data_IF_105087687376
#
_entry.id   IF_105087687376
#
_cell.length_a   1.000
_cell.length_b   1.000
_cell.length_c   1.000
_cell.angle_alpha   90.00
_cell.angle_beta   90.00
_cell.angle_gamma   90.00
#
_symmetry.space_group_name_H-M   'P 1'
#
loop_
_entity.id
_entity.type
_entity.pdbx_description
1 polymer ?
#
# COMPACT_ATOMS: atom_id res chain seq x y z
N UNK A 1 8.57 -31.98 -11.30
CA UNK A 1 7.97 -30.99 -10.42
C UNK A 1 8.46 -30.55 -8.68
N UNK A 2 8.84 -31.31 -8.38
CA UNK A 2 10.03 -30.81 -7.04
C UNK A 2 11.03 -29.57 -6.98
N UNK A 3 11.66 -28.99 -8.06
CA UNK A 3 12.06 -27.98 -8.23
C UNK A 3 11.77 -26.26 -8.05
N UNK A 4 10.19 -26.19 -7.93
CA UNK A 4 9.88 -25.10 -7.76
C UNK A 4 9.67 -24.94 -6.51
N UNK A 5 8.90 -25.74 -5.49
CA UNK A 5 8.85 -25.46 -3.76
C UNK A 5 10.44 -25.33 -3.40
N UNK A 6 11.22 -25.28 -3.83
CA UNK A 6 12.57 -25.10 -2.86
C UNK A 6 12.57 -23.66 -3.38
N UNK A 7 12.85 -23.25 -4.56
CA UNK A 7 12.69 -22.20 -4.59
C UNK A 7 11.77 -20.46 -4.38
N UNK A 8 10.59 -20.97 -4.01
CA UNK A 8 9.70 -20.63 -3.14
C UNK A 8 9.89 -20.31 -1.29
N UNK A 9 10.74 -21.46 -0.71
CA UNK A 9 10.99 -21.22 0.15
C UNK A 9 12.44 -20.65 0.75
N UNK A 10 13.06 -21.19 -0.41
CA UNK A 10 14.46 -19.94 -0.59
C UNK A 10 14.38 -18.37 -0.74
N UNK A 11 13.46 -18.03 -0.79
CA UNK A 11 12.90 -16.59 -1.62
C UNK A 11 12.23 -16.43 -0.02
N UNK A 12 11.34 -17.15 0.61
CA UNK A 12 10.81 -16.23 1.77
C UNK A 12 11.89 -16.60 2.84
N UNK A 13 12.89 -17.59 2.72
CA UNK A 13 13.79 -17.49 4.10
C UNK A 13 14.93 -16.01 3.52
N UNK A 14 15.15 -15.88 2.23
CA UNK A 14 15.95 -14.79 1.86
C UNK A 14 14.94 -13.56 2.94
N UNK A 15 14.06 -13.28 2.65
CA UNK A 15 13.23 -12.13 2.76
C UNK A 15 13.20 -12.02 4.53
N UNK A 16 13.00 -13.46 5.23
CA UNK A 16 12.98 -13.59 7.02
C UNK A 16 14.59 -12.80 7.10
N UNK A 17 15.73 -13.50 6.38
CA UNK A 17 17.10 -13.35 6.89
C UNK A 17 17.20 -11.82 6.94
N UNK A 18 17.10 -11.27 5.85
CA UNK A 18 16.97 -9.43 5.89
C UNK A 18 16.33 -8.73 6.50
N UNK A 19 15.56 -9.19 7.82
CA UNK A 19 14.73 -8.44 8.71
C UNK A 19 15.07 -8.96 10.52
N UNK A 20 16.08 -9.74 10.33
CA UNK A 20 16.67 -10.10 11.68
C UNK A 20 17.22 -8.87 12.22
N UNK A 21 15.88 -8.52 13.28
CA UNK A 21 16.69 -7.27 14.08
C UNK A 21 17.97 -7.51 15.20
N UNK A 22 18.33 -6.64 14.61
CA UNK A 22 19.69 -6.27 15.58
C UNK A 22 19.56 -5.93 16.98
N UNK A 23 19.46 -6.45 17.56
CA UNK A 23 19.05 -5.77 19.58
C UNK A 23 19.54 -4.79 19.59
N UNK A 24 19.16 -4.13 19.17
CA UNK A 24 19.34 -2.15 19.67
C UNK A 24 19.11 -2.36 21.31
N UNK A 25 19.91 -2.29 22.29
CA UNK A 25 19.40 -2.29 23.52
C UNK A 25 19.05 -0.85 23.69
N UNK A 26 17.76 -0.64 23.35
CA UNK A 26 17.31 1.02 23.68
C UNK A 26 17.68 1.01 25.76
N UNK A 27 18.29 2.11 25.94
CA UNK A 27 18.12 2.19 27.85
C UNK A 27 16.88 2.64 27.97
N UNK A 28 16.06 1.98 28.72
CA UNK A 28 14.47 2.13 29.14
C UNK A 28 14.69 3.31 30.77
N UNK A 29 14.34 4.76 29.75
CA UNK A 29 14.03 5.58 30.35
C UNK A 29 12.68 6.14 30.68
N UNK A 30 12.55 5.86 31.55
CA UNK A 30 10.80 5.34 32.57
C UNK A 30 10.55 7.13 32.67
N UNK A 31 9.57 7.19 31.20
CA UNK A 31 8.88 8.22 30.95
C UNK A 31 7.13 7.56 31.77
N UNK A 32 6.28 8.60 32.03
CA UNK A 32 5.46 8.49 32.49
C UNK A 32 4.19 7.62 32.00
N UNK A 33 2.98 7.20 32.58
CA UNK A 33 1.99 6.19 32.14
C UNK A 33 1.04 6.88 31.23
N UNK A 34 1.31 8.21 30.80
CA UNK A 34 0.49 8.74 29.75
C UNK A 34 0.87 8.28 28.17
N UNK A 35 2.20 8.08 27.60
CA UNK A 35 2.55 7.40 27.05
C UNK A 35 2.25 6.05 25.98
N UNK A 36 1.59 5.13 27.02
CA UNK A 36 0.72 4.58 26.47
C UNK A 36 0.08 4.16 25.51
N UNK A 37 -1.27 5.61 26.09
CA UNK A 37 -2.17 5.60 24.93
C UNK A 37 -1.69 6.50 23.35
N UNK A 38 -0.61 6.84 22.85
CA UNK A 38 0.15 7.10 22.35
C UNK A 38 0.72 6.43 21.42
N UNK A 39 0.86 4.96 21.81
CA UNK A 39 1.17 3.64 21.44
C UNK A 39 0.50 3.27 20.09
N UNK A 40 -0.50 3.39 20.20
CA UNK A 40 -2.30 3.06 19.00
C UNK A 40 -2.18 4.06 18.36
N UNK A 41 -2.22 5.37 18.28
CA UNK A 41 -2.45 5.92 17.07
C UNK A 41 -1.41 5.79 16.23
N UNK A 42 -2.01 5.90 14.37
CA UNK A 42 -1.32 5.98 13.39
C UNK A 42 -0.23 7.27 13.54
N UNK A 43 0.84 7.03 12.81
CA UNK A 43 1.74 8.38 12.64
C UNK A 43 0.96 9.02 11.62
N UNK A 44 0.30 8.69 10.60
CA UNK A 44 -0.24 9.15 9.57
C UNK A 44 -1.68 9.06 8.99
N UNK A 45 -2.11 9.67 8.20
CA UNK A 45 -3.78 9.66 7.38
C UNK A 45 -3.78 9.82 6.37
N UNK A 46 -3.85 9.35 5.00
CA UNK A 46 -3.95 9.33 4.09
C UNK A 46 -5.22 9.78 3.04
N UNK A 47 -5.58 10.06 2.57
CA UNK A 47 -6.45 10.39 1.17
C UNK A 47 -5.84 10.58 0.06
N UNK A 48 -6.08 9.79 -0.54
CA UNK A 48 -6.18 8.81 -2.54
C UNK A 48 -7.28 8.90 -3.20
N UNK A 49 -7.19 9.51 -4.50
CA UNK A 49 -7.84 9.19 -5.61
C UNK A 49 -7.17 8.22 -6.89
N UNK A 50 -8.44 7.35 -6.75
CA UNK A 50 -7.58 6.04 -7.75
C UNK A 50 -6.07 5.80 -7.70
N UNK A 51 -5.69 5.09 -8.50
CA UNK A 51 -4.97 3.91 -7.91
C UNK A 51 -4.98 2.60 -7.82
N UNK A 52 -6.20 1.90 -8.25
CA UNK A 52 -6.31 0.75 -8.29
C UNK A 52 -7.32 0.35 -6.65
N UNK A 53 -7.74 1.46 -5.69
CA UNK A 53 -8.04 1.14 -4.26
C UNK A 53 -9.39 1.48 -3.92
N UNK A 54 -9.72 2.20 -5.21
CA UNK A 54 -11.38 2.94 -4.99
C UNK A 54 -11.06 4.32 -5.66
N UNK A 55 -12.37 4.53 -6.52
CA UNK A 55 -12.04 6.46 -7.05
C UNK A 55 -11.82 7.54 -5.86
N UNK A 56 -12.30 6.68 -4.86
CA UNK A 56 -11.82 8.34 -3.29
C UNK A 56 -11.58 6.58 -2.40
N UNK A 57 -10.30 6.80 -1.74
CA UNK A 57 -9.32 6.31 -0.49
C UNK A 57 -9.50 6.56 1.11
N UNK A 58 -9.34 6.32 1.87
CA UNK A 58 -9.06 6.77 3.05
C UNK A 58 -8.65 6.27 3.79
N UNK A 59 -6.83 6.36 4.36
CA UNK A 59 -6.16 5.31 5.27
C UNK A 59 -5.45 5.76 6.41
N UNK A 60 -5.15 4.80 7.09
CA UNK A 60 -4.16 5.51 8.23
C UNK A 60 -3.08 4.09 8.25
N UNK A 61 -2.10 4.94 8.67
CA UNK A 61 -1.04 3.64 8.65
C UNK A 61 0.61 4.14 9.75
N UNK A 62 1.31 2.96 9.64
CA UNK A 62 2.62 2.91 10.90
C UNK A 62 3.82 3.30 9.65
N UNK A 63 4.82 4.12 10.09
CA UNK A 63 5.87 4.20 9.81
C UNK A 63 7.13 3.39 10.56
N UNK A 64 7.86 2.42 9.78
CA UNK A 64 8.80 2.20 10.63
C UNK A 64 10.41 2.14 9.99
N UNK A 65 11.21 2.09 10.79
CA UNK A 65 12.69 1.99 10.67
C UNK A 65 12.94 3.67 9.91
N UNK A 66 12.80 4.94 10.74
CA UNK A 66 12.70 6.05 10.57
C UNK A 66 12.04 6.45 8.94
N UNK A 67 10.58 5.77 8.88
CA UNK A 67 9.92 6.32 7.84
C UNK A 67 10.63 5.46 6.87
N UNK A 68 11.18 4.33 6.27
CA UNK A 68 11.62 3.94 5.29
C UNK A 68 10.99 2.67 4.93
N UNK A 69 9.55 2.36 5.91
CA UNK A 69 8.99 1.22 5.68
C UNK A 69 7.73 1.75 6.15
N UNK A 70 6.52 2.00 5.42
CA UNK A 70 5.19 1.83 5.91
C UNK A 70 3.97 0.97 5.56
N UNK A 71 3.29 0.67 6.72
CA UNK A 71 2.59 -0.10 6.30
C UNK A 71 0.61 0.55 6.66
N UNK A 72 -0.26 0.87 5.51
CA UNK A 72 -1.28 1.18 5.41
C UNK A 72 -2.13 0.79 5.10
N UNK A 73 -3.93 0.62 5.71
CA UNK A 73 -5.18 0.57 5.88
C UNK A 73 -5.75 1.19 4.74
N UNK A 74 -6.60 0.98 3.73
CA UNK A 74 -7.11 1.85 3.33
C UNK A 74 -8.48 1.12 2.75
N UNK A 75 -9.93 2.38 3.24
CA UNK A 75 -10.97 1.73 2.78
C UNK A 75 -11.08 3.01 1.68
N UNK A 76 -11.71 2.04 0.78
CA UNK A 76 -11.59 2.79 -0.62
C UNK A 76 -13.48 2.85 -0.99
N UNK A 77 -13.77 3.82 -1.87
CA UNK A 77 -15.39 4.25 -2.36
C UNK A 77 -15.56 4.18 -3.62
N UNK A 78 -16.48 3.55 -4.74
CA UNK A 78 -16.49 4.08 -6.31
C UNK A 78 -17.91 4.18 -6.23
N UNK A 79 -18.88 4.98 -6.18
CA UNK A 79 -19.97 5.48 -6.21
C UNK A 79 -20.40 4.82 -7.88
N UNK A 80 -22.15 4.53 -7.46
CA UNK A 80 -22.63 4.06 -8.54
C UNK A 80 -22.38 4.81 -9.71
N UNK A 81 -22.67 6.35 -9.77
CA UNK A 81 -22.24 6.95 -11.43
C UNK A 81 -20.77 6.68 -11.85
N UNK A 82 -20.07 5.98 -11.29
CA UNK A 82 -18.62 5.60 -12.47
C UNK A 82 -18.86 4.24 -12.33
N UNK A 83 -19.57 3.13 -11.59
CA UNK A 83 -19.48 2.03 -11.44
C UNK A 83 -21.08 1.21 -11.47
N UNK A 84 -21.27 0.14 -12.19
CA UNK A 84 -22.35 -0.23 -11.97
C UNK A 84 -22.79 0.02 -11.28
N UNK A 85 -22.57 -0.42 -9.66
CA UNK A 85 -22.99 -0.52 -8.41
C UNK A 85 -22.08 0.19 -7.38
N UNK A 86 -22.38 0.73 -6.05
CA UNK A 86 -21.50 1.29 -5.30
C UNK A 86 -20.74 0.97 -4.40
N UNK A 87 -19.55 0.75 -4.89
CA UNK A 87 -18.12 -0.52 -4.58
C UNK A 87 -17.66 0.31 -3.58
N UNK A 88 -17.64 -0.93 -2.34
CA UNK A 88 -16.70 -0.55 -1.20
C UNK A 88 -15.59 -1.53 -1.24
N UNK A 89 -14.69 -1.45 -0.66
CA UNK A 89 -13.05 -1.91 -0.52
C UNK A 89 -12.58 -1.68 0.17
N UNK A 90 -11.56 -2.66 0.74
CA UNK A 90 -10.13 -2.29 1.88
C UNK A 90 -8.79 -3.15 1.38
N UNK A 91 -7.79 -2.30 1.62
CA UNK A 91 -6.30 -2.87 1.29
C UNK A 91 -5.49 -2.59 2.10
N UNK A 92 -4.52 -3.46 2.19
CA UNK A 92 -3.53 -3.53 2.93
C UNK A 92 -2.07 -3.13 2.00
N UNK A 93 -1.58 -1.91 2.44
CA UNK A 93 -0.56 -1.75 1.90
C UNK A 93 1.14 -1.32 2.10
N UNK A 94 1.67 -2.06 1.40
CA UNK A 94 3.19 -2.34 2.30
C UNK A 94 3.50 -1.11 0.97
N UNK A 95 4.36 0.04 1.87
CA UNK A 95 5.82 0.74 0.46
C UNK A 95 6.95 0.89 1.38
N UNK A 96 7.97 1.07 0.60
CA UNK A 96 9.62 1.28 0.80
C UNK A 96 10.13 2.53 0.31
N UNK A 97 10.34 2.94 1.01
CA UNK A 97 10.95 4.33 0.79
C UNK A 97 12.56 3.87 0.54
N UNK A 98 13.06 4.09 -0.57
CA UNK A 98 14.73 4.00 -0.60
C UNK A 98 15.25 5.18 -0.87
N UNK A 99 15.01 6.35 -1.44
CA UNK A 99 16.01 7.83 -1.85
C UNK A 99 15.33 8.42 -1.25
N UNK A 100 15.54 9.50 -0.37
CA UNK A 100 15.35 10.73 0.40
C UNK A 100 16.36 11.92 0.35
N UNK A 101 16.11 12.64 -0.65
CA UNK A 101 16.66 14.39 -0.72
C UNK A 101 15.90 15.32 0.24
N UNK A 102 16.71 15.94 1.29
CA UNK A 102 15.99 17.00 1.85
C UNK A 102 16.18 18.44 0.88
N UNK A 103 15.75 19.15 0.40
CA UNK A 103 15.55 20.16 -0.44
C UNK A 103 16.01 21.18 0.36
N UNK A 104 15.48 21.48 1.91
CA UNK A 104 15.75 22.16 2.86
C UNK A 104 15.25 21.85 3.77
N UNK A 105 15.14 22.68 5.09
CA UNK A 105 14.87 22.16 6.51
C UNK A 105 13.32 21.93 6.41
N UNK A 106 12.62 22.31 5.75
CA UNK A 106 10.74 22.21 5.75
C UNK A 106 10.54 21.28 4.45
N UNK A 107 11.26 20.81 3.26
CA UNK A 107 10.86 20.31 2.35
C UNK A 107 11.56 19.10 1.99
N UNK A 108 11.12 17.49 1.91
CA UNK A 108 11.48 16.40 1.53
C UNK A 108 11.19 16.03 0.28
N UNK A 109 11.88 15.46 -0.50
CA UNK A 109 11.56 14.89 -1.80
C UNK A 109 11.96 13.32 -1.46
N UNK A 110 10.78 12.48 -1.70
CA UNK A 110 10.92 10.93 -2.18
C UNK A 110 10.78 10.56 -3.50
N UNK A 111 11.84 10.55 -4.27
CA UNK A 111 11.64 10.51 -6.03
C UNK A 111 11.00 9.35 -6.43
N UNK A 112 11.62 8.41 -5.44
CA UNK A 112 10.96 6.51 -5.35
C UNK A 112 11.17 6.08 -4.07
N UNK A 113 9.22 5.48 -4.25
CA UNK A 113 9.22 4.66 -3.28
C UNK A 113 8.34 2.75 -3.96
N UNK A 114 8.70 1.97 -3.44
CA UNK A 114 7.89 0.71 -4.07
C UNK A 114 7.11 0.24 -2.94
N UNK A 115 5.75 -0.16 -3.72
CA UNK A 115 4.92 -1.17 -2.45
C UNK A 115 4.56 -2.15 -3.35
N UNK A 116 3.96 -2.93 -2.46
CA UNK A 116 2.87 -3.80 -2.58
C UNK A 116 2.03 -3.76 -2.19
N UNK A 117 0.73 -4.06 -2.59
CA UNK A 117 -0.94 -4.32 -2.01
C UNK A 117 -1.24 -5.02 -1.79
N UNK A 118 -2.10 -5.73 -1.20
CA UNK A 118 -3.81 -6.58 -1.28
C UNK A 118 -4.56 -6.02 -1.36
N UNK A 119 -5.80 -6.33 -1.72
CA UNK A 119 -6.75 -5.46 -2.03
C UNK A 119 -8.36 -6.29 -1.97
N UNK A 120 -9.32 -5.68 -1.70
CA UNK A 120 -10.47 -6.61 -1.46
C UNK A 120 -12.10 -5.75 -1.82
N UNK A 121 -12.32 -6.08 -2.72
CA UNK A 121 -14.02 -5.07 -2.80
C UNK A 121 -15.13 -6.36 -2.57
N UNK A 122 -16.13 -5.36 -2.08
CA UNK A 122 -16.98 -6.23 -1.39
C UNK A 122 -18.10 -5.69 -2.42
N UNK A 123 -18.83 -7.00 -2.94
CA UNK A 123 -20.40 -6.60 -3.66
C UNK A 123 -20.60 -7.95 -3.94
N UNK A 124 -22.04 -8.13 -4.31
CA UNK A 124 -22.26 -9.91 -5.26
C UNK A 124 -21.48 -10.45 -6.22
N UNK A 125 -20.64 -9.57 -6.79
CA UNK A 125 -20.04 -10.04 -7.87
C UNK A 125 -18.63 -10.76 -7.71
N UNK A 126 -18.19 -10.23 -6.28
CA UNK A 126 -16.77 -9.93 -6.13
C UNK A 126 -16.47 -10.96 -5.25
N UNK A 127 -16.59 -12.01 -5.58
CA UNK A 127 -16.43 -13.14 -4.59
C UNK A 127 -15.10 -13.79 -4.13
N UNK A 128 -14.74 -14.01 -2.72
CA UNK A 128 -13.24 -14.57 -2.43
C UNK A 128 -12.67 -15.91 -3.32
N UNK A 129 -13.90 -16.84 -2.95
CA UNK A 129 -13.48 -18.12 -3.83
C UNK A 129 -14.55 -18.52 -5.27
N UNK A 130 -14.23 -18.57 -5.91
CA UNK A 130 -14.59 -18.97 -7.27
C UNK A 130 -16.26 -19.66 -6.92
N UNK A 131 -16.96 -19.58 -7.83
CA UNK A 131 -18.06 -20.35 -7.43
C UNK A 131 -18.28 -22.00 -8.32
N UNK A 132 -18.67 -22.38 -7.94
CA UNK A 132 -18.69 -24.47 -7.92
C UNK A 132 -18.80 -24.45 -9.48
N UNK A 133 -19.11 -23.99 -10.25
CA UNK A 133 -19.40 -23.97 -11.91
C UNK A 133 -17.89 -23.78 -12.54
N UNK A 134 -16.93 -23.40 -11.54
CA UNK A 134 -15.94 -22.77 -12.53
C UNK A 134 -15.21 -24.16 -12.37
N UNK A 135 -14.00 -24.67 -13.13
CA UNK A 135 -13.22 -25.52 -13.12
C UNK A 135 -12.09 -25.34 -11.94
N UNK A 136 -11.69 -25.98 -10.82
CA UNK A 136 -10.65 -25.75 -9.81
C UNK A 136 -9.59 -25.33 -10.49
N UNK A 137 -8.71 -24.30 -10.13
CA UNK A 137 -7.53 -23.73 -10.49
C UNK A 137 -7.51 -22.97 -11.68
N UNK A 138 -9.20 -22.57 -12.20
CA UNK A 138 -9.42 -21.57 -13.53
C UNK A 138 -9.31 -20.33 -13.35
N UNK A 139 -9.18 -19.83 -11.87
CA UNK A 139 -8.36 -18.63 -12.14
C UNK A 139 -7.40 -18.28 -11.14
N UNK A 140 -6.15 -17.43 -11.12
CA UNK A 140 -5.20 -17.44 -10.15
C UNK A 140 -5.56 -16.71 -8.72
N UNK A 141 -6.79 -15.49 -9.24
CA UNK A 141 -6.92 -14.81 -8.65
C UNK A 141 -8.72 -14.79 -8.21
N UNK A 142 -8.83 -14.52 -7.17
CA UNK A 142 -10.77 -14.50 -6.57
C UNK A 142 -10.84 -12.94 -7.66
N UNK A 143 -12.17 -12.77 -8.35
CA UNK A 143 -12.66 -11.65 -8.50
C UNK A 143 -12.70 -10.49 -7.56
N UNK A 144 -12.68 -11.25 -6.38
CA UNK A 144 -13.05 -9.34 -5.26
C UNK A 144 -11.48 -9.59 -4.35
N UNK A 145 -10.46 -10.54 -4.76
CA UNK A 145 -9.29 -10.51 -4.24
C UNK A 145 -8.26 -10.21 -4.88
N UNK A 146 -7.56 -8.98 -4.62
CA UNK A 146 -6.47 -9.20 -5.69
C UNK A 146 -5.23 -8.49 -5.03
N UNK A 147 -3.97 -8.96 -5.60
CA UNK A 147 -2.94 -8.41 -5.22
C UNK A 147 -2.11 -7.69 -6.47
N UNK A 148 -1.37 -6.41 -6.24
CA UNK A 148 -0.46 -5.80 -6.95
C UNK A 148 0.89 -5.19 -6.18
N UNK A 149 1.59 -4.28 -7.50
CA UNK A 149 2.80 -3.51 -7.27
C UNK A 149 2.69 -2.39 -7.85
N UNK A 150 3.20 -1.00 -6.87
CA UNK A 150 3.32 -0.05 -7.07
C UNK A 150 4.14 0.67 -7.39
N UNK A 151 4.63 1.57 -7.80
CA UNK A 151 5.84 2.56 -7.74
C UNK A 151 5.55 3.47 -7.36
N UNK A 152 5.78 4.66 -6.95
CA UNK A 152 5.84 5.91 -6.52
C UNK A 152 6.31 7.27 -5.93
N UNK A 153 5.86 8.49 -5.99
CA UNK A 153 7.31 9.52 -4.83
C UNK A 153 6.07 10.14 -4.18
N UNK A 154 6.68 10.79 -3.32
CA UNK A 154 5.93 11.79 -2.42
C UNK A 154 7.30 13.29 -1.96
N UNK A 155 6.14 14.35 -2.51
CA UNK A 155 6.64 15.76 -1.73
C UNK A 155 6.55 15.85 -0.60
N UNK A 156 7.44 16.23 0.76
CA UNK A 156 6.77 16.18 1.73
C UNK A 156 7.09 17.66 2.54
N UNK A 157 6.27 18.13 2.64
CA UNK A 157 6.55 19.32 3.74
C UNK A 157 6.10 19.26 5.16
N UNK A 158 6.99 19.99 6.06
CA UNK A 158 6.70 20.24 7.50
C UNK A 158 5.21 21.80 7.57
N UNK A 159 4.50 21.19 8.23
CA UNK A 159 3.06 21.94 8.78
C UNK A 159 3.98 22.81 9.96
N UNK A 160 4.14 24.67 9.35
CA UNK A 160 4.71 25.62 10.13
C UNK A 160 3.43 26.01 11.39
N UNK A 161 2.60 25.40 11.14
CA UNK A 161 1.24 25.67 12.32
C UNK A 161 1.08 24.51 13.20
N UNK A 162 1.33 25.18 14.74
CA UNK A 162 1.34 24.73 15.85
C UNK A 162 -0.21 24.52 16.83
N UNK A 163 -1.31 24.54 15.46
CA UNK A 163 -2.82 24.38 16.04
C UNK A 163 -2.96 22.59 15.60
N UNK A 164 -2.07 22.53 14.53
CA UNK A 164 -2.53 21.21 14.58
C UNK A 164 -1.87 20.35 15.08
N UNK A 165 -2.38 18.47 14.84
CA UNK A 165 -2.00 17.21 15.73
C UNK A 165 -1.21 17.08 14.63
N UNK A 166 -0.86 17.23 13.25
CA UNK A 166 0.26 16.55 12.35
C UNK A 166 1.20 17.81 11.72
N UNK A 167 2.56 17.17 12.04
CA UNK A 167 3.81 17.67 12.23
C UNK A 167 4.37 17.84 10.18
N UNK A 168 3.32 17.62 9.62
CA UNK A 168 4.32 17.42 8.26
C UNK A 168 2.50 17.27 7.27
N UNK A 169 2.53 17.64 6.02
CA UNK A 169 1.74 17.01 4.92
C UNK A 169 2.96 16.45 3.70
N UNK A 170 2.17 15.41 3.18
CA UNK A 170 2.78 15.16 1.98
C UNK A 170 1.64 15.13 1.08
N UNK A 171 2.64 15.20 -0.46
CA UNK A 171 1.21 15.31 -2.27
C UNK A 171 2.14 13.95 -2.56
N UNK A 172 1.86 13.11 -2.85
CA UNK A 172 2.05 11.76 -3.32
C UNK A 172 1.60 11.22 -4.39
N UNK A 173 1.91 10.55 -5.45
CA UNK A 173 1.46 9.91 -6.78
C UNK A 173 1.93 8.64 -7.05
N UNK A 174 1.34 7.80 -7.57
CA UNK A 174 1.84 6.16 -7.98
C UNK A 174 1.11 5.82 -8.95
N UNK A 175 1.98 4.87 -9.42
CA UNK A 175 1.68 3.98 -10.71
C UNK A 175 1.53 2.54 -10.42
N UNK A 176 0.77 1.91 -10.91
CA UNK A 176 0.51 0.49 -10.24
C UNK A 176 0.24 -0.74 -11.75
N UNK A 177 0.09 -1.75 -10.96
CA UNK A 177 -0.82 -2.32 -11.91
C UNK A 177 -1.34 -3.77 -10.88
N UNK A 178 -2.39 -4.48 -11.02
CA UNK A 178 -2.45 -5.84 -10.82
C UNK A 178 -2.48 -6.81 -10.81
N UNK A 179 -1.58 -8.46 -10.26
CA UNK A 179 -1.28 -9.23 -10.83
C UNK A 179 -2.53 -10.35 -11.44
N UNK A 180 -3.51 -9.61 -11.57
CA UNK A 180 -4.25 -10.12 -12.68
C UNK A 180 -4.46 -9.27 -14.18
N UNK A 181 -3.79 -8.06 -13.80
CA UNK A 181 -3.65 -7.32 -15.24
C UNK A 181 -2.29 -7.77 -15.81
N UNK A 182 -1.30 -8.01 -14.86
CA UNK A 182 0.47 -8.75 -15.55
C UNK A 182 -0.17 -10.13 -16.40
N UNK A 183 -1.15 -10.67 -15.61
CA UNK A 183 -1.59 -12.51 -16.42
C UNK A 183 -2.26 -11.78 -17.62
N UNK A 184 -3.02 -11.27 -17.93
CA UNK A 184 -3.89 -10.76 -18.52
C UNK A 184 -2.53 -10.54 -20.08
N UNK A 185 -2.33 -9.63 -19.50
CA UNK A 185 -0.55 -8.62 -20.65
C UNK A 185 0.25 -10.10 -21.49
N UNK A 186 0.42 -11.08 -20.30
CA UNK A 186 1.51 -11.92 -20.28
C UNK A 186 0.41 -13.30 -21.50
N UNK A 187 -0.46 -13.27 -20.81
CA UNK A 187 -1.73 -14.50 -21.62
C UNK A 187 -1.55 -13.56 -23.01
N UNK A 188 -1.75 -12.40 -23.18
CA UNK A 188 -2.12 -11.69 -24.64
C UNK A 188 -1.62 -10.59 -24.62
N UNK A 189 -0.47 -10.35 -25.51
CA UNK A 189 0.74 -9.41 -25.88
C UNK A 189 -0.42 -8.44 -26.48
N UNK A 190 -1.06 -8.40 -26.86
CA UNK A 190 -1.74 -7.21 -27.80
C UNK A 190 -2.54 -6.20 -27.17
N UNK A 191 -2.46 -6.57 -25.57
CA UNK A 191 -3.21 -5.06 -24.58
C UNK A 191 -2.09 -4.82 -24.21
N UNK A 192 -2.31 -3.14 -24.46
CA UNK A 192 -1.39 -2.37 -24.00
C UNK A 192 -0.91 -2.14 -23.04
N UNK A 193 -0.15 -1.34 -22.48
CA UNK A 193 0.77 -1.21 -20.94
C UNK A 193 -0.17 -0.55 -20.39
N UNK A 194 -0.97 0.51 -21.45
CA UNK A 194 -1.64 1.71 -20.57
C UNK A 194 -2.73 1.24 -19.69
N UNK A 195 -3.46 -0.01 -20.34
CA UNK A 195 -4.61 -0.44 -20.50
C UNK A 195 -4.25 -1.21 -18.79
N UNK A 196 -3.35 -1.77 -18.11
CA UNK A 196 -2.95 -2.52 -17.38
C UNK A 196 -2.60 -1.57 -16.01
N UNK A 197 -2.00 -0.36 -16.59
CA UNK A 197 -1.56 0.77 -15.25
C UNK A 197 -2.64 1.32 -14.76
N UNK A 198 -2.56 1.81 -13.49
CA UNK A 198 -3.20 2.44 -12.57
C UNK A 198 -2.23 3.59 -12.43
N UNK A 199 -2.97 4.92 -11.73
CA UNK A 199 -2.40 6.15 -11.51
C UNK A 199 -3.82 6.29 -10.49
N UNK A 200 -2.59 6.56 -9.29
CA UNK A 200 -3.53 7.43 -8.28
C UNK A 200 -2.80 8.41 -7.62
N UNK A 201 -3.10 9.28 -6.57
CA UNK A 201 -2.42 10.49 -6.21
C UNK A 201 -3.12 10.78 -4.44
N UNK A 202 -2.68 11.51 -4.04
CA UNK A 202 -3.39 11.88 -2.94
C UNK A 202 -2.31 12.87 -1.87
N UNK A 203 -2.71 13.29 -0.52
CA UNK A 203 -2.38 13.86 0.14
C UNK A 203 -2.08 12.31 1.16
N UNK A 204 -0.67 13.14 2.65
CA UNK A 204 -0.92 12.29 3.69
C UNK A 204 -0.30 13.52 4.77
N UNK A 205 -1.08 13.15 5.73
CA UNK A 205 -1.25 14.26 7.06
C UNK A 205 0.00 12.93 7.94
N UNK A 206 0.55 13.37 8.26
CA UNK A 206 1.65 12.83 9.42
C UNK A 206 1.35 13.38 10.82
N UNK A 207 1.74 12.63 12.01
CA UNK A 207 1.85 13.36 13.30
C UNK A 207 3.36 13.43 13.78
#
# INVERSE_FOLDING_TARGET
MWTQWHFKIALIISLVYLFHPTKTYAQYSKKNDSANSARFLPDYVKLQFAGGIGLLSAGVGYSFFKEKLEVSYFYGYVPKGVSIDDLHSVSLQVTAKFLRFKVNPDIEIVPLNVGWFIHHTFGNEYWITLPPHYPDEYYWWSPGRNSGIFLGGEIKTKLLSNKTPASGTAFYARMGTRGLYIESKIGNSSIPIRDIIEFGFGVAFYR
#
